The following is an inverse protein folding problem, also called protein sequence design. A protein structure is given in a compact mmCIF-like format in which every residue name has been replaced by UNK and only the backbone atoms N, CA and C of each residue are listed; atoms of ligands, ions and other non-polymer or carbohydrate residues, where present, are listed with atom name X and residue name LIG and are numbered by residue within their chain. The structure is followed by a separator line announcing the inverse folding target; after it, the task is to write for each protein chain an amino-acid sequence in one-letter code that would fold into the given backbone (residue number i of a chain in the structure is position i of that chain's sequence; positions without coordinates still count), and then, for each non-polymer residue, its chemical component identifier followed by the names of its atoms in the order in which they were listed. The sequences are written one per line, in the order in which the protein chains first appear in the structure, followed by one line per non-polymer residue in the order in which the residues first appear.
data_IF_094315735871
#
_entry.id   IF_094315735871
#
_cell.length_a   1.000
_cell.length_b   1.000
_cell.length_c   1.000
_cell.angle_alpha   90.00
_cell.angle_beta   90.00
_cell.angle_gamma   90.00
#
_symmetry.space_group_name_H-M   'P 1'
#
loop_
_entity.id
_entity.type
_entity.pdbx_description
1 polymer ?
#
# COMPACT_ATOMS: atom_id res chain seq x y z
N UNK A 1 0.27 -27.63 -16.48
CA UNK A 1 1.72 -27.48 -15.66
C UNK A 1 1.42 -26.78 -14.43
N UNK A 2 2.24 -27.34 -13.55
CA UNK A 2 2.21 -26.51 -12.16
C UNK A 2 2.80 -24.87 -12.90
N UNK A 3 2.79 -23.87 -12.43
CA UNK A 3 3.25 -22.97 -12.25
C UNK A 3 5.54 -22.93 -12.20
N UNK A 4 5.95 -22.99 -13.14
CA UNK A 4 7.05 -22.63 -12.61
C UNK A 4 7.58 -22.16 -11.81
N UNK A 5 8.20 -21.93 -10.35
CA UNK A 5 8.38 -21.04 -9.16
C UNK A 5 10.05 -20.89 -9.04
N UNK A 6 10.99 -21.07 -10.02
CA UNK A 6 12.34 -20.83 -10.47
C UNK A 6 12.38 -19.83 -11.53
N UNK A 7 13.15 -18.88 -11.05
CA UNK A 7 13.24 -17.18 -11.87
C UNK A 7 13.94 -18.15 -13.41
N UNK A 8 13.25 -17.46 -14.09
CA UNK A 8 13.60 -17.83 -15.47
C UNK A 8 14.94 -16.46 -15.93
N UNK A 9 15.70 -17.06 -16.72
CA UNK A 9 16.75 -16.16 -17.56
C UNK A 9 16.31 -14.90 -17.97
N UNK A 10 15.08 -14.35 -17.97
CA UNK A 10 14.58 -13.40 -18.15
C UNK A 10 13.77 -12.64 -17.18
N UNK A 11 14.00 -13.38 -16.12
CA UNK A 11 14.11 -12.38 -14.50
C UNK A 11 15.08 -12.02 -14.38
N UNK A 12 15.83 -12.65 -14.07
CA UNK A 12 17.57 -11.97 -13.85
C UNK A 12 17.73 -11.10 -14.59
N UNK A 13 17.49 -10.32 -16.22
CA UNK A 13 17.91 -9.81 -16.97
C UNK A 13 17.09 -8.23 -16.67
N UNK A 14 15.16 -9.07 -16.41
CA UNK A 14 14.92 -7.55 -16.06
C UNK A 14 15.07 -7.13 -14.75
N UNK A 15 16.01 -8.16 -13.49
CA UNK A 15 15.92 -7.36 -12.48
C UNK A 15 17.08 -6.43 -12.45
N UNK A 16 18.08 -6.94 -13.28
CA UNK A 16 19.46 -6.36 -13.91
C UNK A 16 18.35 -4.85 -14.57
N UNK A 17 17.95 -5.14 -15.21
CA UNK A 17 17.88 -3.38 -15.57
C UNK A 17 16.70 -2.77 -14.44
N UNK A 18 16.13 -3.18 -13.76
CA UNK A 18 15.45 -2.49 -12.74
C UNK A 18 16.37 -1.81 -11.77
N UNK A 19 17.17 -2.68 -11.49
CA UNK A 19 18.66 -2.13 -10.22
C UNK A 19 19.41 -1.17 -11.21
N UNK A 20 19.84 -1.10 -12.53
CA UNK A 20 20.70 -0.36 -13.64
C UNK A 20 19.87 0.68 -13.57
N UNK A 21 18.46 0.91 -13.50
CA UNK A 21 17.29 2.22 -13.39
C UNK A 21 17.37 2.89 -11.90
N UNK A 22 17.12 2.18 -11.18
CA UNK A 22 17.47 2.63 -9.83
C UNK A 22 18.42 3.50 -9.48
N UNK A 23 19.76 2.81 -9.97
CA UNK A 23 20.95 3.50 -9.39
C UNK A 23 21.34 4.50 -10.02
N UNK A 24 20.54 4.52 -11.82
CA UNK A 24 20.85 5.62 -12.44
C UNK A 24 20.19 7.11 -11.76
N UNK A 25 18.66 6.42 -11.66
CA UNK A 25 17.48 7.66 -10.78
C UNK A 25 17.91 8.14 -9.28
N UNK A 26 19.04 7.04 -8.70
CA UNK A 26 19.83 7.54 -7.55
C UNK A 26 20.26 8.66 -7.68
N UNK A 27 21.57 8.87 -8.54
CA UNK A 27 21.97 9.59 -9.19
C UNK A 27 21.62 10.78 -9.67
N UNK A 28 20.43 11.19 -10.68
CA UNK A 28 19.80 12.41 -11.20
C UNK A 28 19.49 12.69 -9.59
N UNK A 29 18.66 12.39 -7.92
CA UNK A 29 17.98 12.52 -7.37
C UNK A 29 19.17 13.37 -6.48
N UNK A 30 20.02 12.73 -6.41
CA UNK A 30 21.21 13.49 -5.45
C UNK A 30 21.58 14.22 -6.08
N UNK A 31 21.78 14.27 -7.59
CA UNK A 31 21.99 15.88 -7.81
C UNK A 31 20.99 16.88 -8.23
N UNK A 32 20.19 16.93 -7.97
CA UNK A 32 18.67 17.66 -8.35
C UNK A 32 17.97 17.97 -7.21
N UNK A 33 18.14 17.06 -5.82
CA UNK A 33 17.76 17.54 -4.66
C UNK A 33 16.35 17.01 -4.76
N UNK A 34 15.66 16.91 -5.66
CA UNK A 34 14.16 16.49 -6.09
C UNK A 34 13.98 15.36 -4.93
N UNK A 35 12.66 15.31 -4.22
CA UNK A 35 11.95 14.01 -3.96
C UNK A 35 11.22 13.41 -4.55
N UNK A 36 11.32 12.28 -5.01
CA UNK A 36 10.79 11.68 -5.92
C UNK A 36 10.11 9.99 -5.72
N UNK A 37 9.13 9.61 -5.94
CA UNK A 37 8.46 8.43 -5.66
C UNK A 37 8.29 7.73 -6.85
N UNK A 38 9.38 6.69 -5.88
CA UNK A 38 10.26 5.44 -7.21
C UNK A 38 9.53 4.29 -6.99
N UNK A 39 8.92 3.31 -7.99
CA UNK A 39 8.66 2.09 -7.19
C UNK A 39 9.40 1.18 -8.63
N UNK A 40 9.75 0.13 -8.04
CA UNK A 40 10.28 -1.11 -9.00
C UNK A 40 10.17 -2.32 -8.81
N UNK A 41 10.28 -2.70 -9.46
CA UNK A 41 9.61 -4.41 -9.30
C UNK A 41 11.27 -5.36 -9.79
N UNK A 42 10.80 -6.50 -8.51
CA UNK A 42 12.12 -7.80 -8.61
C UNK A 42 11.51 -8.95 -8.66
N UNK A 43 11.37 -9.92 -9.07
CA UNK A 43 11.22 -11.08 -9.76
C UNK A 43 12.02 -12.29 -8.59
N UNK A 44 13.30 -11.66 -8.65
CA UNK A 44 14.29 -13.26 -8.13
C UNK A 44 14.44 -12.72 -6.37
N UNK A 45 13.68 -13.65 -5.59
CA UNK A 45 14.02 -13.13 -4.45
C UNK A 45 15.27 -13.12 -3.49
N UNK A 46 16.49 -13.35 -4.38
CA UNK A 46 18.48 -13.01 -4.23
C UNK A 46 17.70 -11.38 -4.22
N UNK A 47 17.22 -10.51 -4.49
CA UNK A 47 17.27 -9.10 -4.67
C UNK A 47 16.38 -9.01 -3.41
N UNK A 48 15.92 -9.59 -3.00
CA UNK A 48 15.78 -9.16 -1.34
C UNK A 48 16.63 -7.86 -0.63
N UNK A 49 18.00 -8.98 -0.40
CA UNK A 49 18.89 -8.01 0.63
C UNK A 49 19.56 -6.90 -0.30
N UNK A 50 19.51 -6.85 -1.91
CA UNK A 50 19.76 -5.99 -2.65
C UNK A 50 19.06 -4.65 -2.38
N UNK A 51 17.58 -5.18 -2.25
CA UNK A 51 16.07 -3.62 -1.77
C UNK A 51 17.05 -3.12 -1.01
N UNK A 52 17.06 -3.55 0.28
CA UNK A 52 17.56 -3.09 1.30
C UNK A 52 18.20 -1.70 1.41
N UNK A 53 19.07 -1.83 0.45
CA UNK A 53 20.00 -0.80 -0.11
C UNK A 53 19.54 0.43 -1.03
N UNK A 54 18.13 0.05 -1.31
CA UNK A 54 17.17 1.31 -1.94
C UNK A 54 16.47 1.52 -0.85
N UNK A 55 16.29 2.17 -0.11
CA UNK A 55 15.51 2.57 0.98
C UNK A 55 14.64 4.27 0.43
N UNK A 56 15.08 4.84 -0.35
CA UNK A 56 14.50 5.70 -1.32
C UNK A 56 13.45 5.09 -1.94
N UNK A 57 13.42 4.03 -2.81
CA UNK A 57 12.32 3.44 -4.08
C UNK A 57 11.56 2.32 -2.85
N UNK A 58 10.28 2.13 -3.59
CA UNK A 58 8.99 1.16 -3.04
C UNK A 58 9.60 0.05 -3.67
N UNK A 59 9.92 -0.75 -3.34
CA UNK A 59 10.27 -1.93 -4.69
C UNK A 59 9.39 -3.59 -3.88
N UNK A 60 8.81 -3.82 -4.79
CA UNK A 60 7.53 -4.73 -5.26
C UNK A 60 8.17 -5.86 -5.73
N UNK A 61 7.63 -7.01 -5.01
CA UNK A 61 7.76 -8.23 -5.55
C UNK A 61 6.83 -8.95 -5.57
N UNK A 62 6.29 -8.98 -6.85
CA UNK A 62 5.21 -9.68 -7.39
C UNK A 62 4.62 -10.88 -7.07
N UNK A 63 5.86 -11.88 -7.39
CA UNK A 63 5.70 -13.06 -7.60
C UNK A 63 5.14 -13.42 -5.81
N UNK A 64 5.60 -12.94 -4.54
CA UNK A 64 5.13 -13.42 -3.36
C UNK A 64 3.53 -12.43 -3.27
N UNK A 65 3.72 -11.11 -3.94
CA UNK A 65 1.81 -10.84 -3.68
C UNK A 65 1.11 -11.69 -4.42
N UNK A 66 1.34 -12.42 -5.36
CA UNK A 66 0.70 -13.05 -6.37
C UNK A 66 0.95 -14.76 -5.44
N UNK A 67 1.73 -15.16 -5.02
CA UNK A 67 1.47 -16.24 -3.83
C UNK A 67 0.52 -16.36 -2.67
N UNK A 68 0.27 -15.38 -2.17
CA UNK A 68 -0.58 -14.88 -1.04
C UNK A 68 -1.25 -14.98 -1.46
N UNK A 69 -1.91 -14.17 -2.46
CA UNK A 69 -3.36 -13.90 -2.93
C UNK A 69 -3.93 -15.27 -3.37
N UNK A 70 -3.10 -16.13 -4.27
CA UNK A 70 -3.53 -17.81 -4.65
C UNK A 70 -3.83 -18.36 -3.64
N UNK A 71 -3.24 -18.52 -2.40
CA UNK A 71 -3.22 -19.22 -1.20
C UNK A 71 -4.41 -18.59 -0.31
N UNK A 72 -4.60 -17.72 -0.31
CA UNK A 72 -5.80 -16.78 0.04
C UNK A 72 -7.42 -17.17 -0.38
N UNK A 73 -7.16 -16.95 -1.89
CA UNK A 73 -8.29 -17.45 -3.04
C UNK A 73 -8.42 -19.10 -2.75
N UNK A 74 -7.47 -19.66 -2.62
CA UNK A 74 -7.65 -21.42 -2.63
C UNK A 74 -8.21 -21.83 -1.22
N UNK A 75 -8.04 -20.72 -0.35
CA UNK A 75 -8.84 -21.16 1.23
C UNK A 75 -10.51 -20.30 1.13
N UNK A 76 -10.71 -19.29 0.33
CA UNK A 76 -12.05 -18.56 0.29
C UNK A 76 -12.31 -18.28 -1.03
N UNK A 77 -12.95 -19.25 -1.87
CA UNK A 77 -12.57 -18.59 -3.31
C UNK A 77 -13.76 -17.63 -3.38
N UNK A 78 -15.06 -16.54 -2.86
CA UNK A 78 -15.31 -15.45 -2.49
C UNK A 78 -14.12 -14.65 -2.84
N UNK A 79 -12.96 -14.96 -1.78
CA UNK A 79 -11.73 -14.29 -2.21
C UNK A 79 -11.49 -13.64 -3.83
N UNK A 80 -11.45 -13.98 -4.35
CA UNK A 80 -11.22 -14.07 -6.07
C UNK A 80 -11.66 -12.88 -6.59
N UNK A 81 -12.83 -12.37 -6.20
CA UNK A 81 -13.67 -11.27 -6.18
C UNK A 81 -13.22 -9.87 -5.70
N UNK A 82 -13.07 -10.45 -4.59
CA UNK A 82 -12.27 -8.95 -4.24
C UNK A 82 -11.41 -8.91 -4.63
N UNK A 83 -10.19 -9.66 -4.54
CA UNK A 83 -8.93 -9.06 -5.04
C UNK A 83 -9.20 -8.45 -6.30
N UNK A 84 -9.63 -9.25 -7.17
CA UNK A 84 -9.60 -8.71 -8.48
C UNK A 84 -10.44 -7.20 -8.83
N UNK A 85 -11.21 -6.63 -7.93
CA UNK A 85 -12.09 -5.74 -8.04
C UNK A 85 -11.01 -4.33 -7.26
N UNK A 86 -10.45 -4.91 -6.28
CA UNK A 86 -9.24 -4.47 -5.93
C UNK A 86 -7.59 -3.70 -6.33
N UNK A 87 -7.50 -4.85 -7.46
CA UNK A 87 -6.42 -4.46 -7.76
C UNK A 87 -6.53 -4.10 -9.33
N UNK A 88 -8.13 -3.90 -9.71
CA UNK A 88 -8.58 -3.04 -10.98
C UNK A 88 -8.62 -2.02 -11.20
N UNK A 89 -8.48 -1.07 -12.34
CA UNK A 89 -8.51 0.35 -12.26
C UNK A 89 -9.97 0.72 -12.22
N UNK A 90 -10.99 -0.33 -11.90
CA UNK A 90 -12.41 -0.12 -11.54
C UNK A 90 -12.58 -0.78 -10.26
N UNK A 91 -13.62 0.18 -10.11
CA UNK A 91 -14.36 -0.13 -8.88
C UNK A 91 -13.66 0.68 -7.57
N UNK A 92 -13.60 -0.07 -6.12
CA UNK A 92 -13.04 0.61 -4.94
C UNK A 92 -12.21 0.61 -4.71
N UNK A 93 -11.06 1.49 -4.65
CA UNK A 93 -9.63 1.60 -4.34
C UNK A 93 -9.27 1.42 -3.50
N UNK A 94 -7.69 1.46 -2.75
CA UNK A 94 -7.51 1.78 -1.65
C UNK A 94 -6.74 3.13 -1.63
N UNK A 95 -7.48 4.02 -0.64
CA UNK A 95 -6.94 5.63 -0.73
C UNK A 95 -6.65 5.88 0.51
N UNK A 96 -5.61 7.11 0.39
CA UNK A 96 -5.15 7.17 1.69
C UNK A 96 -5.44 8.62 1.53
N UNK A 97 -6.22 9.66 2.73
CA UNK A 97 -6.92 10.63 2.93
C UNK A 97 -6.29 11.58 4.36
N UNK A 98 -6.22 12.64 4.41
CA UNK A 98 -5.74 13.22 5.65
C UNK A 98 -6.99 13.25 6.37
N UNK A 99 -6.42 13.28 7.40
CA UNK A 99 -7.47 13.20 8.73
C UNK A 99 -8.60 14.32 8.66
N UNK A 100 -8.39 15.28 8.32
CA UNK A 100 -9.08 16.58 8.27
C UNK A 100 -10.57 16.40 7.34
N UNK A 101 -10.21 15.81 6.35
CA UNK A 101 -10.96 15.46 5.26
C UNK A 101 -12.64 15.22 5.98
N UNK A 102 -12.14 14.77 7.67
CA UNK A 102 -13.15 13.85 7.98
C UNK A 102 -13.51 14.63 9.23
N UNK A 103 -12.75 15.73 10.21
CA UNK A 103 -12.93 16.11 11.17
C UNK A 103 -13.12 17.86 11.28
N UNK A 104 -13.00 17.88 9.58
CA UNK A 104 -12.86 19.30 9.49
C UNK A 104 -11.78 19.93 10.49
N UNK A 105 -12.08 21.55 11.26
CA UNK A 105 -11.32 21.97 11.98
C UNK A 105 -10.47 21.55 13.10
N UNK A 106 -11.73 19.91 13.65
CA UNK A 106 -11.65 19.64 14.49
C UNK A 106 -10.39 18.89 14.68
N UNK A 107 -9.58 18.78 15.85
CA UNK A 107 -8.54 18.12 16.20
C UNK A 107 -8.59 16.42 17.18
N UNK A 108 -9.78 16.44 17.41
CA UNK A 108 -10.10 15.08 18.23
C UNK A 108 -11.01 14.56 17.67
N UNK A 109 -10.93 13.18 17.45
CA UNK A 109 -11.86 12.56 17.10
C UNK A 109 -11.77 11.02 17.69
N UNK A 110 -12.63 10.22 17.46
CA UNK A 110 -12.49 8.60 17.62
C UNK A 110 -12.06 8.09 15.65
N UNK A 111 -11.56 6.64 15.95
CA UNK A 111 -11.83 6.50 14.37
C UNK A 111 -13.03 5.80 13.96
N UNK A 112 -14.00 5.39 15.39
CA UNK A 112 -15.67 5.31 14.91
C UNK A 112 -16.20 6.19 14.02
N UNK A 113 -16.16 7.35 15.12
CA UNK A 113 -16.87 9.02 14.39
C UNK A 113 -16.06 9.30 12.93
N UNK A 114 -14.57 8.99 12.68
CA UNK A 114 -14.55 9.23 11.21
C UNK A 114 -14.85 8.29 10.28
N UNK A 115 -14.84 7.03 10.72
CA UNK A 115 -15.84 5.73 10.12
C UNK A 115 -17.01 6.15 9.54
N UNK A 116 -17.89 7.32 11.08
CA UNK A 116 -19.06 7.19 10.05
C UNK A 116 -19.65 8.34 9.73
N UNK A 117 -18.50 9.98 9.48
CA UNK A 117 -18.46 10.70 8.34
C UNK A 117 -18.02 10.18 7.23
N UNK A 118 -16.94 9.23 7.28
CA UNK A 118 -16.46 8.80 6.00
C UNK A 118 -17.56 8.17 4.79
N UNK A 119 -17.99 7.22 5.63
CA UNK A 119 -19.13 6.15 4.98
C UNK A 119 -20.77 7.38 4.82
N UNK A 120 -21.19 8.04 5.69
CA UNK A 120 -22.00 9.04 5.46
C UNK A 120 -21.86 10.10 4.17
N UNK A 121 -21.31 10.57 4.37
CA UNK A 121 -20.57 11.91 3.96
C UNK A 121 -19.66 12.09 2.16
N UNK A 122 -19.53 10.92 2.85
CA UNK A 122 -18.37 10.45 1.16
C UNK A 122 -18.75 9.19 0.36
N UNK A 123 -19.61 8.21 1.12
CA UNK A 123 -19.60 6.84 0.62
C UNK A 123 -18.34 6.35 0.60
N UNK A 124 -17.19 6.25 1.46
CA UNK A 124 -15.76 5.53 1.51
C UNK A 124 -16.02 4.66 2.92
N UNK A 125 -15.54 3.62 2.85
CA UNK A 125 -15.06 2.69 3.87
C UNK A 125 -14.01 2.79 4.56
N UNK A 126 -13.73 3.27 5.75
CA UNK A 126 -12.64 3.40 6.31
C UNK A 126 -11.79 2.11 6.58
N UNK A 127 -10.97 1.31 6.61
CA UNK A 127 -10.78 0.42 6.60
C UNK A 127 -9.01 0.61 7.79
N UNK A 128 -8.56 1.95 7.86
CA UNK A 128 -7.74 1.99 9.24
C UNK A 128 -7.32 3.43 9.18
N UNK A 129 -5.83 3.34 9.69
CA UNK A 129 -5.05 4.68 9.61
C UNK A 129 -3.85 4.50 9.45
N UNK A 130 -2.67 5.40 9.56
CA UNK A 130 -1.39 6.11 9.56
C UNK A 130 -0.89 6.79 9.84
N UNK A 131 -0.04 7.09 10.61
CA UNK A 131 0.81 7.86 11.36
C UNK A 131 1.50 8.49 10.91
N UNK A 132 2.04 8.39 9.45
CA UNK A 132 3.76 8.55 8.80
C UNK A 132 4.55 7.42 9.48
N UNK A 133 4.54 6.48 10.13
CA UNK A 133 5.59 5.35 10.58
C UNK A 133 5.14 4.24 10.14
N UNK A 134 3.91 3.93 10.76
CA UNK A 134 3.36 2.90 10.56
C UNK A 134 1.24 2.97 10.79
N UNK A 135 1.32 1.89 9.54
CA UNK A 135 -0.41 2.20 9.53
C UNK A 135 -1.28 0.57 10.62
N UNK A 136 -2.39 0.93 10.90
CA UNK A 136 -3.04 0.57 11.41
C UNK A 136 -4.32 0.00 10.85
N UNK A 137 -4.50 -1.43 10.66
CA UNK A 137 -5.70 -1.34 9.92
C UNK A 137 -6.51 -2.29 10.46
N UNK A 138 -7.94 -2.05 10.90
CA UNK A 138 -8.88 -2.81 11.11
C UNK A 138 -9.02 -2.39 13.32
N UNK A 139 -8.68 -0.95 13.58
CA UNK A 139 -8.67 -1.00 14.73
C UNK A 139 -9.38 -1.47 15.52
N UNK A 140 -9.18 -1.71 16.82
CA UNK A 140 -10.71 -2.32 17.96
C UNK A 140 -10.03 -1.67 19.11
N UNK A 141 -11.61 -2.40 19.79
CA UNK A 141 -11.58 -1.78 21.25
C UNK A 141 -11.43 -0.28 21.61
N UNK A 142 -10.13 0.12 22.46
CA UNK A 142 -10.04 1.46 22.64
C UNK A 142 -9.53 2.34 21.52
N UNK A 143 -8.66 1.63 20.77
CA UNK A 143 -8.40 2.45 19.38
C UNK A 143 -9.74 2.49 18.17
N UNK A 144 -10.64 1.94 18.34
CA UNK A 144 -11.97 2.39 17.66
C UNK A 144 -12.69 3.05 18.05
N UNK A 145 -12.70 3.58 19.53
CA UNK A 145 -14.00 3.97 20.32
C UNK A 145 -13.31 4.96 20.83
N UNK A 146 -12.52 5.23 21.40
CA UNK A 146 -11.60 6.10 22.32
C UNK A 146 -11.56 7.36 21.29
N UNK A 147 -11.70 8.67 21.73
CA UNK A 147 -11.38 10.34 21.26
C UNK A 147 -9.49 10.24 21.37
N UNK A 148 -8.92 10.75 20.39
CA UNK A 148 -7.71 10.76 20.52
C UNK A 148 -7.35 12.25 19.74
N UNK A 149 -6.14 12.78 20.21
CA UNK A 149 -6.07 13.94 18.66
C UNK A 149 -5.08 13.28 17.66
N UNK A 150 -5.85 14.07 16.54
CA UNK A 150 -5.16 13.88 15.17
C UNK A 150 -4.08 14.59 14.68
N UNK A 151 -3.05 14.39 14.14
CA UNK A 151 -1.93 15.26 14.15
C UNK A 151 -2.42 15.93 12.12
N UNK A 152 -1.59 16.62 12.01
CA UNK A 152 -2.40 16.56 10.19
C UNK A 152 -1.39 15.64 9.18
N UNK A 153 -0.38 14.98 9.90
CA UNK A 153 0.02 14.03 9.47
C UNK A 153 -0.62 12.23 9.00
N UNK A 154 -1.82 12.65 9.86
CA UNK A 154 -2.41 11.25 9.99
C UNK A 154 -2.73 11.00 8.88
N UNK A 155 -3.17 10.01 8.23
CA UNK A 155 -3.85 9.12 7.25
C UNK A 155 -4.95 8.58 7.53
N UNK A 156 -6.07 8.57 7.02
CA UNK A 156 -7.24 7.53 6.94
C UNK A 156 -7.23 6.96 5.83
N UNK A 157 -6.79 5.39 5.63
CA UNK A 157 -7.10 4.14 4.63
C UNK A 157 -8.67 3.90 5.00
N UNK A 158 -9.19 4.62 3.22
CA UNK A 158 -10.15 3.79 3.36
C UNK A 158 -10.57 3.08 1.99
N UNK A 159 -11.25 2.59 1.33
CA UNK A 159 -11.97 2.22 0.46
C UNK A 159 -13.10 2.91 -0.33
N UNK A 160 -12.71 3.73 -1.46
CA UNK A 160 -13.65 4.71 -2.41
C UNK A 160 -13.41 4.31 -3.98
N UNK A 161 -14.57 4.91 -4.56
CA UNK A 161 -14.53 4.42 -6.10
C UNK A 161 -13.79 6.03 -6.49
N UNK A 162 -13.48 5.59 -7.51
CA UNK A 162 -12.01 6.53 -7.71
C UNK A 162 -13.12 7.71 -8.59
#
# INVERSE_FOLDING_TARGET
QPPTVFPQDSDLRADANSLAGLAHIESLIKASGSEVDLSAEFWDERMHDVADHFGYANIIFPYEVGSRLIAETLREPLLNQVWNELLSQYGREVTMRPVQKYLGDDEIGSYQSIAKVASEDHNEIVIGYANGKSAFLNPSGNDKTASRTWSEDDIIVTLSEN
#
